data_IF_104575001733
#
_entry.id   IF_104575001733
#
_cell.length_a   1.000
_cell.length_b   1.000
_cell.length_c   1.000
_cell.angle_alpha   90.00
_cell.angle_beta   90.00
_cell.angle_gamma   90.00
#
_symmetry.space_group_name_H-M   'P 1'
#
loop_
_entity.id
_entity.type
_entity.pdbx_description
1 polymer ?
#
# COMPACT_ATOMS: atom_id res chain seq x y z
N UNK A 1 -13.09 -6.75 -0.22
CA UNK A 1 -11.72 -7.51 -0.62
C UNK A 1 -10.81 -7.35 0.54
N UNK A 2 -10.79 -7.86 1.60
CA UNK A 2 -10.02 -8.39 2.86
C UNK A 2 -8.84 -8.90 3.03
N UNK A 3 -7.70 -8.88 2.18
CA UNK A 3 -6.84 -9.92 2.41
C UNK A 3 -6.40 -10.24 3.90
N UNK A 4 -5.91 -11.38 4.08
CA UNK A 4 -5.36 -12.08 4.88
C UNK A 4 -4.05 -12.53 4.68
N UNK A 5 -3.33 -12.70 5.40
CA UNK A 5 -1.83 -12.64 5.78
C UNK A 5 -1.53 -13.99 7.14
N UNK A 6 -0.41 -14.65 6.79
CA UNK A 6 0.01 -15.30 7.73
C UNK A 6 0.57 -14.16 9.16
N UNK A 7 0.79 -14.96 10.34
CA UNK A 7 1.02 -13.94 11.18
C UNK A 7 2.66 -13.22 11.26
N UNK A 8 3.39 -14.01 9.96
CA UNK A 8 4.87 -13.43 10.19
C UNK A 8 4.59 -12.26 8.92
N UNK A 9 4.14 -12.58 8.05
CA UNK A 9 3.64 -11.55 6.44
C UNK A 9 2.34 -10.46 7.35
N UNK A 10 1.83 -10.53 8.11
CA UNK A 10 0.80 -9.35 8.68
C UNK A 10 2.14 -8.68 9.76
N UNK A 11 3.55 -8.86 10.57
CA UNK A 11 4.36 -7.72 11.58
C UNK A 11 4.70 -7.17 10.12
N UNK A 12 5.31 -7.29 9.01
CA UNK A 12 5.95 -6.78 7.92
C UNK A 12 4.91 -5.49 7.75
N UNK A 13 3.92 -6.03 7.00
CA UNK A 13 2.56 -5.43 7.10
C UNK A 13 2.18 -4.19 8.37
N UNK A 14 2.00 -4.21 9.14
CA UNK A 14 1.85 -3.80 10.11
C UNK A 14 2.89 -2.36 10.52
N UNK A 15 4.49 -2.92 9.62
CA UNK A 15 4.95 -1.51 9.66
C UNK A 15 4.86 -0.70 8.07
N UNK A 16 4.12 -1.10 7.46
CA UNK A 16 4.47 -0.14 5.94
C UNK A 16 3.09 0.23 6.34
N UNK A 17 2.02 -0.05 7.18
CA UNK A 17 0.84 1.08 7.10
C UNK A 17 0.84 1.72 8.03
N UNK A 18 1.52 3.49 8.06
CA UNK A 18 1.78 4.27 9.01
C UNK A 18 0.20 4.89 9.28
N UNK A 19 -0.07 5.26 10.48
CA UNK A 19 -0.81 6.21 10.99
C UNK A 19 -1.41 7.24 10.47
N UNK A 20 -0.37 7.94 9.12
CA UNK A 20 -0.30 9.29 8.33
C UNK A 20 -1.28 9.26 7.54
N UNK A 21 -1.91 8.59 6.84
CA UNK A 21 -2.25 7.72 5.69
C UNK A 21 -3.92 7.59 6.01
N UNK A 22 -5.07 8.56 5.56
CA UNK A 22 -6.24 8.27 4.77
C UNK A 22 -6.57 7.29 3.47
N UNK A 23 -6.25 7.23 2.80
CA UNK A 23 -6.04 6.58 1.59
C UNK A 23 -5.90 5.31 2.02
N UNK A 24 -7.09 4.48 0.99
CA UNK A 24 -6.21 2.81 1.16
C UNK A 24 -6.25 2.21 0.31
N UNK A 25 -6.77 3.02 -1.09
CA UNK A 25 -6.63 1.88 -2.16
C UNK A 25 -5.44 1.89 -2.68
N UNK A 26 -5.18 0.10 -3.11
CA UNK A 26 -3.93 0.10 -3.90
C UNK A 26 -2.66 0.10 -2.71
N UNK A 27 -2.98 -0.04 -1.72
CA UNK A 27 -2.09 -0.47 -0.55
C UNK A 27 -1.83 -1.75 -0.56
N UNK A 28 -2.35 -3.09 -1.10
CA UNK A 28 -2.61 -4.36 -1.34
C UNK A 28 -1.53 -4.86 -2.48
N UNK A 29 -0.91 -3.82 -3.09
CA UNK A 29 -0.01 -3.72 -4.57
C UNK A 29 0.73 -3.94 -3.39
N UNK A 30 1.29 -3.35 -2.65
CA UNK A 30 2.86 -3.23 -2.19
C UNK A 30 2.46 -4.23 -0.83
N UNK A 31 1.86 -5.12 -0.64
CA UNK A 31 1.87 -6.07 0.76
C UNK A 31 2.25 -7.24 0.46
N UNK A 32 2.48 -7.15 -1.08
CA UNK A 32 3.35 -8.76 -1.63
C UNK A 32 4.84 -8.66 -1.43
N UNK A 33 5.10 -7.38 -1.23
CA UNK A 33 6.53 -7.05 -0.65
C UNK A 33 7.02 -7.98 0.85
N UNK A 34 5.61 -8.22 1.52
CA UNK A 34 5.92 -8.68 2.67
C UNK A 34 5.26 -10.29 2.67
N UNK A 35 5.22 -10.77 2.03
CA UNK A 35 5.11 -12.70 1.42
C UNK A 35 6.60 -13.48 1.05
N UNK A 36 6.69 -14.44 0.53
CA UNK A 36 7.12 -15.39 -0.20
C UNK A 36 6.55 -15.34 -1.19
N UNK A 37 7.27 -15.51 -2.66
CA UNK A 37 6.91 -15.25 -4.14
C UNK A 37 6.38 -16.78 -4.05
N UNK A 38 4.89 -17.36 -4.90
CA UNK A 38 4.54 -16.18 -5.57
C UNK A 38 3.23 -15.92 -4.20
N UNK A 39 3.42 -14.24 -4.59
CA UNK A 39 2.27 -13.37 -3.70
C UNK A 39 0.94 -13.84 -3.81
N UNK A 40 0.51 -14.25 -4.87
CA UNK A 40 -1.35 -14.85 -4.63
C UNK A 40 -1.59 -16.29 -4.31
N UNK A 41 -0.40 -17.12 -4.52
CA UNK A 41 -0.79 -17.75 -3.41
C UNK A 41 -0.99 -17.78 -1.71
N UNK A 42 0.22 -16.63 -1.32
CA UNK A 42 0.53 -16.52 0.28
C UNK A 42 -0.73 -15.57 0.87
N UNK A 43 -1.15 -14.37 0.32
CA UNK A 43 -2.32 -13.45 0.62
C UNK A 43 -3.59 -14.55 0.62
N UNK A 44 -4.00 -14.76 1.15
CA UNK A 44 -5.25 -15.00 1.24
C UNK A 44 -6.57 -13.87 1.18
N UNK A 45 -8.09 -14.20 0.73
CA UNK A 45 -9.04 -13.07 0.69
C UNK A 45 -10.07 -13.80 1.28
N UNK A 46 -10.55 -13.03 2.43
CA UNK A 46 -11.75 -13.27 2.71
C UNK A 46 -13.18 -12.51 2.36
N UNK A 47 -13.48 -13.14 0.80
CA UNK A 47 -14.34 -12.40 0.52
C UNK A 47 -15.79 -13.91 -0.17
N UNK A 48 -16.45 -14.01 -0.08
CA UNK A 48 -17.39 -14.75 -1.18
C UNK A 48 -17.40 -13.87 -2.13
N UNK A 49 -17.51 -13.22 -2.48
CA UNK A 49 -17.57 -12.59 -4.29
C UNK A 49 -16.87 -11.08 -4.32
N UNK A 50 -16.93 -11.08 -5.73
CA UNK A 50 -15.80 -9.99 -6.25
C UNK A 50 -16.55 -8.34 -5.67
N UNK A 51 -15.77 -7.42 -5.61
CA UNK A 51 -17.32 -6.20 -5.59
C UNK A 51 -16.40 -4.95 -6.77
N UNK A 52 -17.58 -4.44 -6.88
CA UNK A 52 -16.99 -3.03 -7.53
C UNK A 52 -16.55 -2.43 -6.85
N UNK A 53 -15.46 -1.77 -6.92
CA UNK A 53 -14.81 -0.63 -6.37
C UNK A 53 -15.34 0.96 -7.41
N UNK A 54 -16.55 1.34 -6.45
CA UNK A 54 -17.19 2.77 -6.83
C UNK A 54 -16.04 4.23 -7.03
N UNK A 55 -15.00 3.87 -6.05
CA UNK A 55 -14.16 4.98 -6.04
C UNK A 55 -14.53 6.76 -5.54
N UNK A 56 -15.52 6.12 -4.88
CA UNK A 56 -16.15 7.16 -3.93
C UNK A 56 -15.51 7.44 -2.70
N UNK A 57 -15.18 8.33 -2.10
CA UNK A 57 -14.38 8.66 -1.14
C UNK A 57 -15.21 8.39 0.03
N UNK A 58 -15.18 7.63 1.35
CA UNK A 58 -15.81 7.80 2.60
C UNK A 58 -16.02 8.78 3.38
N UNK A 59 -14.84 9.84 3.16
CA UNK A 59 -14.79 10.85 3.64
C UNK A 59 -15.39 12.20 2.99
N UNK A 60 -15.40 11.85 1.84
CA UNK A 60 -16.18 13.25 0.83
C UNK A 60 -16.38 14.51 1.38
N UNK A 61 -17.37 14.33 2.43
CA UNK A 61 -17.53 15.55 3.15
C UNK A 61 -16.55 16.02 3.92
N UNK A 62 -15.84 16.07 4.23
CA UNK A 62 -14.63 16.38 5.55
C UNK A 62 -13.12 17.03 5.06
N UNK A 63 -13.64 16.99 2.83
CA UNK A 63 -12.74 17.92 2.28
C UNK A 63 -13.05 19.11 2.85
N UNK A 64 -11.27 19.81 2.64
CA UNK A 64 -11.47 21.19 2.07
C UNK A 64 -12.36 22.16 1.49
N UNK A 65 -13.62 23.06 1.69
CA UNK A 65 -14.06 23.42 0.65
C UNK A 65 -13.03 24.92 0.29
N UNK A 66 -12.08 24.78 -0.85
CA UNK A 66 -10.90 26.12 -0.65
C UNK A 66 -11.03 26.43 -2.51
N UNK A 67 -11.18 27.59 -2.73
CA UNK A 67 -11.14 28.71 -4.07
C UNK A 67 -12.23 27.81 -4.96
N UNK A 68 -13.69 27.37 -4.58
CA UNK A 68 -14.55 26.42 -5.65
C UNK A 68 -14.34 24.83 -5.56
N UNK A 69 -13.65 24.46 -5.46
CA UNK A 69 -13.26 23.34 -5.41
C UNK A 69 -14.33 22.30 -4.09
N UNK A 70 -14.82 21.80 -4.73
CA UNK A 70 -16.48 21.03 -3.73
C UNK A 70 -15.34 20.03 -2.87
N UNK A 71 -15.74 20.04 -1.57
CA UNK A 71 -14.89 18.80 -0.46
C UNK A 71 -14.69 17.91 -0.54
N UNK A 72 -15.62 16.91 -1.93
CA UNK A 72 -15.38 15.73 -2.43
C UNK A 72 -14.22 15.40 -3.50
N UNK A 73 -13.88 16.79 -3.99
CA UNK A 73 -12.79 17.06 -4.99
C UNK A 73 -11.67 16.97 -4.50
N UNK A 74 -12.00 17.76 -2.87
CA UNK A 74 -10.67 17.91 -2.13
C UNK A 74 -9.91 16.38 -1.41
N UNK A 75 -10.80 15.84 -1.52
CA UNK A 75 -10.44 14.44 -1.00
C UNK A 75 -9.79 13.54 -1.54
N UNK A 76 -10.38 13.69 -2.92
CA UNK A 76 -9.69 13.07 -3.93
C UNK A 76 -8.51 13.34 -4.36
N UNK A 77 -8.19 14.47 -4.11
CA UNK A 77 -7.02 15.37 -4.32
C UNK A 77 -5.87 14.91 -3.22
N UNK A 78 -6.04 15.13 -1.99
CA UNK A 78 -5.51 14.38 -1.04
C UNK A 78 -5.30 12.83 -1.38
N UNK A 79 -6.28 12.55 -1.51
CA UNK A 79 -5.97 10.80 -1.76
C UNK A 79 -5.00 10.33 -2.87
N UNK A 80 -4.97 11.10 -4.20
CA UNK A 80 -3.54 11.11 -4.90
C UNK A 80 -2.67 11.38 -3.99
N UNK A 81 -2.33 12.50 -3.45
CA UNK A 81 -0.83 13.13 -2.96
C UNK A 81 -0.52 11.78 -1.94
N UNK A 82 -1.72 11.01 -1.11
CA UNK A 82 -1.41 10.27 -0.16
C UNK A 82 -0.64 8.83 -0.82
N UNK A 83 -0.86 8.66 -1.86
CA UNK A 83 -0.93 7.81 -2.64
C UNK A 83 0.44 7.90 -3.15
N UNK A 84 0.97 8.92 -3.71
CA UNK A 84 2.24 9.29 -4.48
C UNK A 84 3.47 9.29 -3.40
N UNK A 85 2.59 9.71 -2.45
CA UNK A 85 3.56 9.63 -1.03
C UNK A 85 3.79 8.41 -0.52
N UNK A 86 3.04 7.32 -0.03
CA UNK A 86 3.24 6.27 -0.22
C UNK A 86 3.94 5.41 -1.09
N UNK A 87 4.06 5.67 -2.44
CA UNK A 87 4.94 5.00 -3.61
C UNK A 87 6.44 5.26 -3.32
N UNK A 88 6.58 6.70 -2.94
CA UNK A 88 7.75 7.79 -2.77
C UNK A 88 8.08 6.55 -1.40
N UNK A 89 7.81 6.48 -0.70
CA UNK A 89 8.32 5.59 0.78
C UNK A 89 8.45 4.03 0.54
N UNK A 90 7.94 3.26 -0.09
CA UNK A 90 8.03 2.03 -0.44
C UNK A 90 9.44 1.87 -0.96
N UNK A 91 9.50 3.29 -2.24
CA UNK A 91 10.52 2.62 -3.10
C UNK A 91 12.19 3.56 -2.51
N UNK A 92 11.79 4.40 -1.25
CA UNK A 92 12.82 4.55 -0.85
C UNK A 92 13.32 3.55 0.26
N UNK A 93 12.59 3.11 0.86
CA UNK A 93 12.79 1.67 2.10
C UNK A 93 13.83 0.68 1.18
N UNK A 94 13.37 0.35 -0.16
CA UNK A 94 13.24 -1.11 -0.87
C UNK A 94 15.42 -0.61 -1.54
N UNK A 95 15.40 1.00 -2.07
CA UNK A 95 16.43 1.00 -2.11
C UNK A 95 17.62 1.23 -1.00
N UNK A 96 17.29 1.61 0.07
CA UNK A 96 17.25 1.12 1.78
C UNK A 96 17.95 -0.19 1.59
N UNK A 97 16.94 -0.72 1.89
CA UNK A 97 17.45 -2.07 2.57
C UNK A 97 18.40 -3.12 1.30
N UNK A 98 18.23 -2.65 -0.19
CA UNK A 98 19.30 -3.47 -0.91
C UNK A 98 20.89 -3.08 -1.00
N UNK A 99 20.93 -1.62 -0.55
CA UNK A 99 22.36 -0.72 0.10
C UNK A 99 22.56 -1.61 1.03
N UNK A 100 22.38 -1.90 2.09
CA UNK A 100 22.33 -2.49 3.53
C UNK A 100 22.40 -4.03 3.44
N UNK A 101 22.19 -4.35 1.76
CA UNK A 101 22.63 -5.82 1.67
C UNK A 101 23.74 -6.08 0.90
N UNK A 102 24.15 -4.96 0.43
CA UNK A 102 25.04 -4.55 -0.18
C UNK A 102 25.64 -5.19 -1.69
N UNK A 103 24.17 -5.77 -2.23
CA UNK A 103 23.42 -5.86 -3.30
C UNK A 103 23.51 -4.51 -4.08
N UNK A 104 24.61 -4.66 -5.49
CA UNK A 104 24.05 -3.51 -6.52
C UNK A 104 22.26 -4.16 -6.75
N UNK A 105 21.67 -2.75 -6.72
CA UNK A 105 20.55 -3.11 -7.28
C UNK A 105 19.64 -4.60 -8.25
N UNK A 106 18.57 -4.88 -7.61
CA UNK A 106 18.15 -6.28 -8.32
C UNK A 106 18.03 -6.15 -9.55
N UNK A 107 18.91 -6.20 -10.81
CA UNK A 107 18.52 -6.62 -11.98
C UNK A 107 17.73 -7.60 -12.53
N UNK A 108 15.94 -7.61 -12.39
CA UNK A 108 15.17 -7.92 -12.68
C UNK A 108 15.05 -9.28 -11.39
N UNK A 109 15.32 -9.51 -10.66
CA UNK A 109 15.04 -10.27 -9.64
C UNK A 109 15.01 -9.90 -8.38
N UNK A 110 13.27 -10.55 -8.12
CA UNK A 110 12.68 -10.53 -7.00
C UNK A 110 13.34 -10.99 -5.64
N UNK A 111 14.27 -9.88 -5.17
CA UNK A 111 14.65 -10.48 -3.79
C UNK A 111 13.87 -9.64 -2.65
N UNK A 112 13.66 -10.71 -2.05
CA UNK A 112 12.53 -10.69 -0.96
C UNK A 112 13.07 -9.52 0.18
N UNK A 113 11.99 -8.96 0.81
CA UNK A 113 11.82 -8.58 2.29
C UNK A 113 11.53 -9.74 3.05
N UNK A 114 12.45 -10.45 3.44
CA UNK A 114 12.32 -11.56 4.45
C UNK A 114 13.74 -11.48 5.30
N UNK A 115 14.21 -10.92 6.50
CA UNK A 115 15.03 -10.94 7.16
C UNK A 115 14.82 -10.27 8.71
N UNK A 116 14.05 -11.70 9.54
CA UNK A 116 14.18 -10.62 11.17
C UNK A 116 12.97 -10.22 11.98
#
# INVERSE_FOLDING_TARGET
MAPVFSRDAWRCVWHMIQNDLVHGWGLDFALRRCVEEPAYEKIGIVDTEWIVHQSIPSLGSQGKEEDGISPGQGVRDICYMEWVMFEKRVDEAEKEYFKSLKVQTPSNSTIHCIST
#
